data_IF_066554009555
#
_entry.id   IF_066554009555
#
_cell.length_a   1.000
_cell.length_b   1.000
_cell.length_c   1.000
_cell.angle_alpha   90.00
_cell.angle_beta   90.00
_cell.angle_gamma   90.00
#
_symmetry.space_group_name_H-M   'P 1'
#
loop_
_entity.id
_entity.type
_entity.pdbx_description
1 polymer ?
#
# COMPACT_ATOMS: atom_id res chain seq x y z
N UNK A 1 -8.66 8.85 -74.40
CA UNK A 1 -8.97 8.17 -73.47
C UNK A 1 -8.30 7.95 -72.68
N UNK A 2 -8.92 9.12 -71.25
CA UNK A 2 -8.76 8.47 -69.82
C UNK A 2 -9.30 7.55 -68.66
N UNK A 3 -8.80 6.88 -68.83
CA UNK A 3 -8.99 5.97 -67.51
C UNK A 3 -9.32 6.51 -66.14
N UNK A 4 -10.03 6.74 -65.41
CA UNK A 4 -10.38 7.39 -63.74
C UNK A 4 -9.78 5.99 -63.15
N UNK A 5 -8.91 5.73 -62.69
CA UNK A 5 -8.71 4.84 -61.02
C UNK A 5 -9.69 5.06 -60.58
N UNK A 6 -10.70 3.58 -60.04
CA UNK A 6 -11.77 3.64 -59.02
C UNK A 6 -10.39 3.88 -57.42
N UNK A 7 -10.35 5.14 -56.90
CA UNK A 7 -9.49 4.66 -55.34
C UNK A 7 -10.87 4.36 -54.80
N UNK A 8 -11.16 3.36 -54.21
CA UNK A 8 -11.63 2.74 -53.27
C UNK A 8 -11.55 3.26 -51.87
N UNK A 9 -11.88 4.77 -52.01
CA UNK A 9 -12.00 5.57 -50.29
C UNK A 9 -13.06 4.87 -49.75
N UNK A 10 -12.63 3.96 -48.65
CA UNK A 10 -13.83 3.94 -47.40
C UNK A 10 -14.43 5.49 -46.92
N UNK A 11 -16.03 5.01 -47.44
CA UNK A 11 -16.83 6.04 -47.37
C UNK A 11 -16.44 6.24 -45.73
N UNK A 12 -16.32 7.91 -45.32
CA UNK A 12 -15.89 8.46 -44.29
C UNK A 12 -17.32 7.68 -42.81
N UNK A 13 -17.90 7.42 -43.66
CA UNK A 13 -19.72 6.44 -42.91
C UNK A 13 -19.12 5.22 -42.26
N UNK A 14 -18.45 4.64 -43.37
CA UNK A 14 -17.89 3.29 -43.25
C UNK A 14 -17.27 3.22 -42.01
N UNK A 15 -15.60 4.63 -41.99
CA UNK A 15 -15.16 4.56 -41.31
C UNK A 15 -15.39 4.82 -39.86
N UNK A 16 -16.73 5.42 -40.08
CA UNK A 16 -17.25 6.21 -38.61
C UNK A 16 -17.93 4.98 -37.42
N UNK A 17 -18.42 4.10 -38.52
CA UNK A 17 -19.04 2.93 -38.74
C UNK A 17 -18.24 1.78 -38.02
N UNK A 18 -16.78 1.71 -38.61
CA UNK A 18 -15.61 0.54 -37.87
C UNK A 18 -15.11 1.16 -36.56
N UNK A 19 -15.20 1.97 -36.59
CA UNK A 19 -14.13 2.92 -34.99
C UNK A 19 -15.58 2.74 -34.32
N UNK A 20 -17.13 2.93 -34.42
CA UNK A 20 -17.90 2.99 -33.44
C UNK A 20 -18.29 1.13 -32.83
N UNK A 21 -18.05 0.72 -33.32
CA UNK A 21 -18.56 -1.08 -33.22
C UNK A 21 -16.74 -1.44 -32.72
N UNK A 22 -15.88 -1.10 -33.23
CA UNK A 22 -14.66 -1.24 -32.50
C UNK A 22 -14.51 -0.90 -31.02
N UNK A 23 -15.24 0.19 -30.65
CA UNK A 23 -14.84 0.77 -29.54
C UNK A 23 -16.18 -0.03 -28.80
N UNK A 24 -17.08 -0.10 -29.00
CA UNK A 24 -18.16 -0.97 -28.34
C UNK A 24 -18.07 -2.66 -27.88
N UNK A 25 -16.98 -3.30 -29.16
CA UNK A 25 -16.43 -4.11 -28.56
C UNK A 25 -15.67 -4.16 -27.61
N UNK A 26 -14.33 -3.42 -27.63
CA UNK A 26 -13.60 -3.39 -26.92
C UNK A 26 -14.21 -2.97 -25.16
N UNK A 27 -14.93 -1.95 -25.07
CA UNK A 27 -15.94 -1.69 -23.76
C UNK A 27 -16.14 -3.19 -23.33
N UNK A 28 -17.05 -4.17 -24.27
CA UNK A 28 -17.93 -5.20 -23.60
C UNK A 28 -16.44 -5.77 -23.20
N UNK A 29 -15.32 -6.13 -23.87
CA UNK A 29 -14.26 -6.72 -23.95
C UNK A 29 -13.31 -6.32 -22.52
N UNK A 30 -13.63 -5.44 -22.18
CA UNK A 30 -13.13 -4.74 -20.81
C UNK A 30 -14.12 -4.83 -19.69
N UNK A 31 -15.13 -4.73 -19.78
CA UNK A 31 -16.18 -5.45 -18.99
C UNK A 31 -15.67 -6.89 -18.84
N UNK A 32 -15.72 -7.74 -19.18
CA UNK A 32 -15.86 -9.03 -19.49
C UNK A 32 -14.12 -9.43 -18.48
N UNK A 33 -13.40 -8.83 -18.46
CA UNK A 33 -11.79 -9.02 -18.52
C UNK A 33 -11.97 -8.59 -17.39
N UNK A 34 -11.97 -6.88 -16.86
CA UNK A 34 -12.14 -6.28 -15.63
C UNK A 34 -13.13 -6.13 -15.13
N UNK A 35 -14.92 -5.80 -15.08
CA UNK A 35 -15.47 -5.84 -14.45
C UNK A 35 -15.73 -6.80 -13.27
N UNK A 36 -16.71 -6.19 -12.28
CA UNK A 36 -16.98 -6.65 -11.32
C UNK A 36 -17.28 -8.44 -11.25
N UNK A 37 -17.81 -8.92 -12.20
CA UNK A 37 -18.54 -10.33 -12.75
C UNK A 37 -17.33 -10.78 -14.11
N UNK A 38 -16.03 -10.23 -14.32
CA UNK A 38 -14.95 -10.26 -15.04
C UNK A 38 -14.31 -10.96 -15.05
N UNK A 39 -13.25 -11.59 -16.14
CA UNK A 39 -12.06 -13.00 -15.52
C UNK A 39 -11.38 -12.76 -14.37
N UNK A 40 -10.80 -11.83 -14.03
CA UNK A 40 -9.62 -11.39 -13.66
C UNK A 40 -10.45 -11.44 -11.92
N UNK A 41 -11.92 -11.31 -11.74
CA UNK A 41 -12.44 -11.13 -10.68
C UNK A 41 -12.92 -12.58 -10.12
N UNK A 42 -13.15 -13.26 -11.33
CA UNK A 42 -13.73 -14.76 -10.96
C UNK A 42 -12.37 -15.09 -10.76
N UNK A 43 -11.35 -15.25 -11.54
CA UNK A 43 -9.77 -15.82 -10.73
C UNK A 43 -9.72 -15.66 -9.69
N UNK A 44 -9.92 -14.22 -9.35
CA UNK A 44 -9.37 -13.54 -7.81
C UNK A 44 -10.26 -14.43 -6.64
N UNK A 45 -11.43 -14.37 -6.98
CA UNK A 45 -12.24 -15.14 -5.84
C UNK A 45 -12.17 -16.80 -6.15
N UNK A 46 -11.83 -17.58 -7.36
CA UNK A 46 -11.80 -18.87 -7.26
C UNK A 46 -10.31 -18.95 -6.55
N UNK A 47 -9.43 -18.52 -6.35
CA UNK A 47 -7.90 -18.48 -5.69
C UNK A 47 -8.24 -18.29 -4.29
N UNK A 48 -8.89 -17.43 -4.02
CA UNK A 48 -9.32 -17.09 -2.57
C UNK A 48 -10.45 -18.14 -1.90
N UNK A 49 -11.62 -19.16 -2.98
CA UNK A 49 -12.02 -19.98 -2.54
C UNK A 49 -11.29 -21.24 -2.25
N UNK A 50 -10.04 -21.61 -3.31
CA UNK A 50 -9.21 -22.52 -2.95
C UNK A 50 -8.81 -22.51 -2.11
N UNK A 51 -7.99 -21.67 -1.68
CA UNK A 51 -7.19 -21.12 -0.21
C UNK A 51 -7.81 -21.60 0.96
N UNK A 52 -9.40 -20.93 0.95
CA UNK A 52 -10.32 -21.31 1.71
C UNK A 52 -10.43 -22.81 2.07
N UNK A 53 -10.39 -23.84 0.80
CA UNK A 53 -10.79 -24.98 0.96
C UNK A 53 -9.63 -25.65 1.58
N UNK A 54 -8.07 -25.40 1.20
CA UNK A 54 -7.29 -26.15 1.33
C UNK A 54 -7.26 -25.37 3.13
N UNK A 55 -7.64 -24.83 3.41
CA UNK A 55 -7.30 -24.58 4.88
C UNK A 55 -8.12 -24.86 5.61
N UNK A 56 -9.37 -25.53 5.72
CA UNK A 56 -9.95 -25.98 6.07
C UNK A 56 -9.94 -27.87 6.33
N UNK A 57 -9.70 -28.15 5.18
CA UNK A 57 -9.08 -29.32 4.62
C UNK A 57 -7.71 -29.98 5.68
N UNK A 58 -6.57 -28.88 5.84
CA UNK A 58 -5.75 -29.23 6.90
C UNK A 58 -6.05 -29.07 8.04
N UNK A 59 -6.57 -27.90 8.39
CA UNK A 59 -7.08 -27.71 9.94
C UNK A 59 -7.84 -28.80 10.49
N UNK A 60 -8.96 -29.49 9.42
CA UNK A 60 -9.66 -30.65 10.04
C UNK A 60 -9.01 -31.90 10.17
N UNK A 61 -7.69 -32.35 9.24
CA UNK A 61 -6.46 -32.98 9.10
C UNK A 61 -6.02 -32.61 10.46
N UNK A 62 -5.18 -31.58 11.07
CA UNK A 62 -4.86 -31.50 12.36
C UNK A 62 -5.68 -31.73 13.07
N UNK A 63 -6.83 -31.01 13.36
CA UNK A 63 -7.65 -31.73 14.81
C UNK A 63 -7.84 -33.06 14.73
N UNK A 64 -8.05 -33.70 13.54
CA UNK A 64 -8.26 -35.42 13.85
C UNK A 64 -6.79 -36.02 14.42
N UNK A 65 -5.65 -35.48 13.67
CA UNK A 65 -4.37 -35.47 14.51
C UNK A 65 -4.36 -35.91 15.89
N UNK A 66 -4.42 -34.49 16.19
CA UNK A 66 -4.54 -33.83 17.77
C UNK A 66 -5.93 -35.23 18.84
N UNK A 67 -6.63 -35.69 18.10
CA UNK A 67 -7.95 -36.16 18.52
C UNK A 67 -7.59 -37.81 19.21
N UNK A 68 -6.77 -38.16 18.10
CA UNK A 68 -5.90 -39.24 17.44
C UNK A 68 -5.09 -39.46 18.59
N UNK A 69 -4.17 -38.59 19.00
CA UNK A 69 -2.90 -38.44 20.03
C UNK A 69 -3.73 -38.62 21.51
N UNK A 70 -4.72 -38.19 21.53
CA UNK A 70 -5.46 -37.83 22.74
C UNK A 70 -6.04 -39.10 23.52
N UNK A 71 -6.55 -39.71 22.54
CA UNK A 71 -7.03 -40.81 22.73
C UNK A 71 -5.77 -42.10 22.97
N UNK A 72 -4.95 -42.50 22.13
CA UNK A 72 -4.00 -43.09 22.43
C UNK A 72 -2.99 -42.67 23.63
N UNK A 73 -2.69 -41.67 24.31
CA UNK A 73 -2.35 -41.39 25.49
C UNK A 73 -3.88 -41.29 27.10
N UNK A 74 -4.56 -41.62 26.86
CA UNK A 74 -5.70 -41.64 27.55
C UNK A 74 -6.62 -40.61 27.89
N UNK A 75 -6.35 -39.02 27.20
CA UNK A 75 -6.21 -38.07 27.74
C UNK A 75 -8.13 -37.61 27.03
N UNK A 76 -8.53 -36.67 27.98
CA UNK A 76 -9.66 -36.16 27.41
C UNK A 76 -9.62 -35.11 25.75
N UNK A 77 -10.64 -35.41 24.84
CA UNK A 77 -10.85 -34.69 23.55
C UNK A 77 -10.05 -33.05 23.71
N UNK A 78 -8.91 -32.67 22.49
CA UNK A 78 -8.51 -31.55 22.69
C UNK A 78 -9.47 -30.53 22.33
N UNK A 79 -9.55 -29.30 22.46
CA UNK A 79 -10.38 -28.16 22.16
C UNK A 79 -9.84 -27.70 20.69
N UNK A 80 -10.32 -27.29 19.69
CA UNK A 80 -10.97 -26.84 18.16
C UNK A 80 -9.24 -25.84 18.14
N UNK A 81 -9.74 -24.95 18.99
CA UNK A 81 -8.76 -23.86 19.11
C UNK A 81 -7.05 -24.77 19.23
N UNK A 82 -6.70 -25.72 19.56
CA UNK A 82 -5.23 -26.20 19.76
C UNK A 82 -4.61 -25.95 18.77
N UNK A 83 -5.41 -26.52 16.68
CA UNK A 83 -5.50 -26.66 15.64
C UNK A 83 -4.46 -25.20 15.22
N UNK A 84 -4.81 -23.99 15.97
CA UNK A 84 -4.42 -22.53 15.81
C UNK A 84 -2.69 -22.46 16.30
N UNK A 85 -2.56 -23.57 16.86
CA UNK A 85 -0.65 -23.64 17.45
C UNK A 85 -0.05 -24.66 16.76
N UNK A 86 -0.70 -26.01 16.21
CA UNK A 86 -0.28 -26.92 15.46
C UNK A 86 0.81 -26.41 14.44
N UNK A 87 2.58 -26.88 14.78
CA UNK A 87 3.45 -26.47 13.64
C UNK A 87 3.12 -26.57 12.14
N UNK A 88 2.43 -27.36 11.69
CA UNK A 88 2.00 -27.96 10.48
C UNK A 88 0.83 -26.89 10.30
N UNK A 89 -0.30 -26.64 10.64
CA UNK A 89 -0.97 -25.63 10.58
C UNK A 89 0.08 -24.16 10.60
N UNK A 90 0.65 -23.67 11.56
CA UNK A 90 1.64 -22.64 11.65
C UNK A 90 2.59 -22.39 10.44
N UNK A 91 3.03 -23.14 9.75
CA UNK A 91 3.93 -23.59 8.65
C UNK A 91 3.06 -23.00 7.53
N UNK A 92 2.03 -23.14 7.29
CA UNK A 92 1.03 -22.56 5.88
C UNK A 92 0.13 -21.46 6.39
N UNK A 93 0.02 -20.94 7.61
CA UNK A 93 -1.06 -20.21 7.83
C UNK A 93 -0.39 -19.27 8.94
N UNK A 94 -0.81 -18.07 9.42
CA UNK A 94 -0.48 -17.24 10.08
C UNK A 94 -1.04 -16.58 10.68
N UNK A 95 -1.80 -15.96 11.97
CA UNK A 95 -2.87 -15.72 13.14
C UNK A 95 -2.61 -14.56 13.29
N UNK A 96 -3.52 -13.31 12.67
CA UNK A 96 -3.02 -11.86 12.83
C UNK A 96 -4.25 -11.52 13.58
N UNK A 97 -4.62 -10.56 15.04
CA UNK A 97 -5.85 -10.76 15.39
C UNK A 97 -7.13 -11.76 15.31
N UNK A 98 -8.13 -11.82 14.58
CA UNK A 98 -9.20 -12.50 14.31
C UNK A 98 -9.32 -13.58 13.58
N UNK A 99 -7.80 -13.14 12.43
CA UNK A 99 -7.82 -13.71 11.38
C UNK A 99 -7.28 -14.74 11.06
N UNK A 100 -7.21 -15.42 10.03
CA UNK A 100 -6.30 -16.31 9.65
C UNK A 100 -5.73 -16.02 8.09
N UNK A 101 -4.12 -15.72 7.97
CA UNK A 101 -3.87 -14.72 6.54
C UNK A 101 -3.32 -16.60 6.00
N UNK A 102 -3.04 -16.61 5.08
CA UNK A 102 -1.86 -17.19 4.00
C UNK A 102 -0.33 -16.36 4.54
N UNK A 103 1.06 -16.71 4.05
CA UNK A 103 2.23 -16.43 4.46
C UNK A 103 2.35 -15.33 3.60
N UNK A 104 1.79 -14.85 2.79
CA UNK A 104 1.65 -13.62 2.48
C UNK A 104 0.89 -12.47 2.87
N UNK A 105 -0.07 -12.92 3.89
CA UNK A 105 -0.59 -11.82 4.78
C UNK A 105 -1.75 -11.72 4.14
N UNK A 106 -2.74 -11.85 3.14
CA UNK A 106 -3.59 -12.12 2.43
C UNK A 106 -4.79 -12.98 3.38
N UNK A 107 -5.97 -12.45 3.96
CA UNK A 107 -6.96 -12.59 4.58
C UNK A 107 -8.05 -14.19 4.32
N UNK A 108 -7.81 -14.97 4.53
CA UNK A 108 -8.47 -16.34 3.82
C UNK A 108 -9.97 -16.42 4.60
N UNK A 109 -9.81 -16.27 6.27
CA UNK A 109 -10.52 -17.00 6.79
C UNK A 109 -10.86 -16.04 8.36
N UNK A 110 -11.79 -16.04 9.19
CA UNK A 110 -11.55 -15.79 10.38
C UNK A 110 -11.89 -16.99 11.69
N UNK A 111 -10.78 -16.75 12.39
CA UNK A 111 -10.62 -17.77 13.70
C UNK A 111 -11.88 -18.28 13.73
N UNK A 112 -12.82 -17.02 14.37
CA UNK A 112 -14.52 -17.75 14.70
C UNK A 112 -15.28 -18.50 13.70
N UNK A 113 -15.25 -18.59 12.70
CA UNK A 113 -15.49 -19.49 11.22
C UNK A 113 -14.93 -21.00 11.06
N UNK A 114 -13.36 -20.78 11.37
CA UNK A 114 -12.73 -21.65 11.43
C UNK A 114 -13.11 -23.17 12.44
N UNK A 115 -13.44 -22.23 13.70
CA UNK A 115 -13.49 -23.08 15.48
C UNK A 115 -14.82 -23.94 15.07
N UNK A 116 -15.83 -23.20 14.59
CA UNK A 116 -17.17 -23.29 13.96
C UNK A 116 -17.48 -24.67 13.15
N UNK A 117 -16.77 -24.48 12.21
CA UNK A 117 -16.81 -25.77 11.15
C UNK A 117 -15.94 -26.94 12.24
N UNK A 118 -15.31 -26.60 12.76
CA UNK A 118 -14.26 -28.05 13.11
C UNK A 118 -15.06 -28.43 14.41
N UNK A 119 -16.34 -27.57 15.07
CA UNK A 119 -16.71 -28.57 16.02
C UNK A 119 -18.14 -28.79 15.93
N UNK A 120 -18.10 -28.87 13.85
CA UNK A 120 -18.85 -29.47 13.46
C UNK A 120 -20.87 -28.49 13.36
N UNK A 121 -20.42 -27.61 13.20
CA UNK A 121 -21.52 -26.52 13.11
C UNK A 121 -22.22 -26.41 11.25
N UNK A 122 -23.44 -27.10 11.74
CA UNK A 122 -24.11 -27.57 10.16
C UNK A 122 -24.37 -26.38 9.17
N UNK A 123 -24.20 -24.98 9.51
CA UNK A 123 -24.13 -23.98 8.77
C UNK A 123 -23.84 -23.83 7.69
N UNK A 124 -21.87 -24.11 7.99
CA UNK A 124 -20.73 -24.19 7.20
C UNK A 124 -21.28 -25.21 6.17
N UNK A 125 -21.46 -25.51 4.87
CA UNK A 125 -21.97 -26.45 4.09
C UNK A 125 -20.59 -26.08 3.14
N UNK A 126 -19.85 -27.23 2.42
CA UNK A 126 -18.68 -27.11 1.47
C UNK A 126 -19.37 -27.44 0.03
N UNK A 127 -20.48 -26.95 -0.35
CA UNK A 127 -21.12 -27.35 -1.28
C UNK A 127 -22.17 -26.37 -1.98
N UNK A 128 -22.74 -24.89 -1.37
CA UNK A 128 -23.17 -24.29 -2.29
C UNK A 128 -22.62 -22.84 -2.90
N UNK A 129 -22.68 -23.07 -4.47
CA UNK A 129 -22.23 -22.36 -5.01
C UNK A 129 -23.10 -21.24 -4.52
N UNK A 130 -22.18 -19.71 -3.93
CA UNK A 130 -22.89 -18.59 -3.40
C UNK A 130 -23.63 -17.51 -4.25
N UNK A 131 -25.22 -17.83 -3.72
CA UNK A 131 -25.78 -16.72 -3.88
C UNK A 131 -25.51 -15.77 -2.93
N UNK A 132 -24.65 -14.02 -3.24
CA UNK A 132 -24.20 -13.50 -2.32
C UNK A 132 -25.87 -12.92 -1.60
N UNK A 133 -25.86 -13.07 -0.25
CA UNK A 133 -26.66 -12.12 0.44
C UNK A 133 -26.46 -10.92 -0.21
N UNK A 134 -27.42 -9.84 -0.39
CA UNK A 134 -26.86 -8.35 -0.73
C UNK A 134 -25.87 -7.70 -0.52
N UNK A 135 -25.11 -7.60 -1.01
CA UNK A 135 -24.06 -6.40 -0.98
C UNK A 135 -23.24 -6.46 0.20
N UNK A 136 -22.43 -7.17 0.84
CA UNK A 136 -20.87 -6.81 1.40
C UNK A 136 -20.14 -6.07 0.68
N UNK A 137 -19.76 -5.23 1.13
CA UNK A 137 -18.80 -4.69 -0.40
C UNK A 137 -17.68 -4.98 -0.10
N UNK A 138 -16.66 -5.31 -1.35
CA UNK A 138 -15.53 -5.01 -1.19
C UNK A 138 -14.83 -4.20 -0.43
N UNK A 139 -13.74 -4.31 0.25
CA UNK A 139 -13.33 -3.24 1.43
C UNK A 139 -13.18 -2.35 0.61
N UNK A 140 -13.74 -1.12 0.99
CA UNK A 140 -13.94 0.30 0.23
C UNK A 140 -13.31 0.94 1.56
N UNK A 141 -12.01 1.68 1.28
CA UNK A 141 -12.08 2.47 1.95
C UNK A 141 -13.62 3.64 2.05
N UNK A 142 -13.92 3.57 3.73
CA UNK A 142 -15.43 3.93 3.36
C UNK A 142 -15.37 5.73 2.87
N UNK A 143 -16.24 5.42 1.74
CA UNK A 143 -16.17 7.05 1.38
C UNK A 143 -15.51 7.02 0.01
N UNK A 144 -14.50 6.30 -0.54
CA UNK A 144 -14.02 6.33 -1.62
C UNK A 144 -15.16 6.10 -3.12
N UNK A 145 -14.31 7.30 -3.93
CA UNK A 145 -15.57 7.03 -5.10
C UNK A 145 -14.91 5.82 -6.49
N UNK A 146 -15.51 5.13 -6.97
CA UNK A 146 -14.62 3.91 -7.64
C UNK A 146 -14.06 4.36 -8.60
N UNK A 147 -14.58 5.74 -9.35
CA UNK A 147 -13.54 6.38 -10.22
C UNK A 147 -12.21 6.82 -10.25
N UNK A 148 -11.72 7.08 -8.30
CA UNK A 148 -10.45 7.54 -8.07
C UNK A 148 -10.05 6.02 -7.24
N UNK A 149 -10.55 5.04 -7.41
CA UNK A 149 -9.68 3.68 -6.95
C UNK A 149 -8.14 3.49 -7.88
N UNK A 150 -7.93 3.81 -9.02
CA UNK A 150 -6.52 4.00 -9.54
C UNK A 150 -6.17 5.60 -9.44
N UNK A 151 -6.17 6.41 -8.61
CA UNK A 151 -5.52 7.91 -8.52
C UNK A 151 -5.23 7.77 -6.90
N UNK A 152 -3.81 8.47 -6.89
CA UNK A 152 -3.54 8.79 -5.37
C UNK A 152 -4.96 10.00 -5.52
N UNK A 153 -5.23 9.90 -4.49
CA UNK A 153 -5.98 10.94 -3.32
C UNK A 153 -5.10 11.37 -2.48
N UNK A 154 -5.38 12.92 -2.37
CA UNK A 154 -4.45 13.54 -0.94
C UNK A 154 -6.03 14.57 -0.90
N UNK A 155 -6.55 14.94 0.51
CA UNK A 155 -7.14 15.14 1.02
C UNK A 155 -5.88 16.60 1.59
N UNK A 156 -6.21 17.62 0.70
CA UNK A 156 -5.41 19.31 1.68
C UNK A 156 -6.18 19.48 2.31
N UNK A 157 -5.94 19.93 3.94
CA UNK A 157 -5.79 21.12 4.61
C UNK A 157 -5.84 22.14 4.81
N UNK A 158 -5.51 23.05 4.77
CA UNK A 158 -5.14 24.74 4.62
C UNK A 158 -5.65 25.43 6.19
N UNK A 159 -5.33 25.64 6.99
CA UNK A 159 -5.11 26.56 8.25
C UNK A 159 -5.35 27.97 7.52
N UNK A 160 -4.49 28.61 7.39
CA UNK A 160 -4.07 29.69 6.65
C UNK A 160 -3.50 29.86 5.25
N UNK A 161 -3.93 30.76 4.26
CA UNK A 161 -3.65 30.87 3.20
C UNK A 161 -2.55 30.49 2.81
N UNK A 162 -2.07 29.80 1.95
CA UNK A 162 -0.69 29.15 1.65
C UNK A 162 -0.57 28.71 0.17
N UNK A 163 0.62 29.20 -0.57
CA UNK A 163 0.97 28.56 -1.99
C UNK A 163 1.02 27.10 -1.70
N UNK A 164 0.01 26.58 -2.62
CA UNK A 164 0.40 25.00 -2.78
C UNK A 164 1.37 24.84 -4.11
N UNK A 165 2.31 24.02 -4.29
CA UNK A 165 2.97 23.96 -5.46
C UNK A 165 3.15 22.52 -6.12
N UNK A 166 2.47 21.90 -7.20
CA UNK A 166 2.67 20.71 -7.49
C UNK A 166 3.27 20.51 -8.87
N UNK A 167 4.34 19.91 -8.60
CA UNK A 167 5.42 19.98 -9.89
C UNK A 167 5.35 18.84 -10.36
N UNK A 168 4.91 18.60 -11.53
CA UNK A 168 5.07 17.77 -12.94
C UNK A 168 5.64 17.49 -13.78
N UNK A 169 6.79 16.06 -13.81
CA UNK A 169 7.42 16.21 -14.92
C UNK A 169 7.03 16.47 -16.56
N UNK A 170 8.07 17.37 -17.63
CA UNK A 170 7.19 17.30 -18.70
C UNK A 170 7.29 16.25 -19.61
N UNK A 171 8.04 14.94 -19.08
CA UNK A 171 8.18 13.85 -19.71
C UNK A 171 7.15 12.74 -20.17
N UNK A 172 6.42 13.18 -18.56
CA UNK A 172 5.03 12.24 -18.11
C UNK A 172 3.63 12.91 -17.49
N UNK A 173 2.97 13.52 -18.63
CA UNK A 173 2.10 14.38 -17.91
C UNK A 173 1.31 13.70 -16.90
N UNK A 174 0.70 14.57 -15.66
CA UNK A 174 -0.03 13.65 -15.03
C UNK A 174 -1.36 14.25 -14.80
N UNK A 175 -2.78 13.48 -15.30
CA UNK A 175 -3.70 14.45 -14.89
C UNK A 175 -4.19 14.58 -13.61
N UNK A 176 -4.37 16.15 -13.09
CA UNK A 176 -4.23 16.46 -11.95
C UNK A 176 -5.74 17.17 -11.62
N UNK A 177 -6.72 16.83 -10.78
CA UNK A 177 -7.69 17.28 -10.49
C UNK A 177 -7.64 18.16 -9.47
N UNK A 178 -7.98 19.11 -9.08
CA UNK A 178 -8.14 19.98 -7.85
C UNK A 178 -9.61 20.00 -7.47
N UNK A 179 -9.81 19.73 -6.49
CA UNK A 179 -11.51 19.60 -6.15
C UNK A 179 -11.80 20.73 -4.72
N UNK A 180 -12.48 21.60 -5.31
CA UNK A 180 -12.35 22.53 -3.88
C UNK A 180 -13.38 22.13 -3.05
N UNK A 181 -13.67 23.12 -1.98
CA UNK A 181 -14.85 22.45 -0.43
C UNK A 181 -16.42 22.81 -1.43
N UNK A 182 -16.27 23.92 -2.31
CA UNK A 182 -17.66 24.14 -2.77
C UNK A 182 -17.70 23.13 -4.01
N UNK A 183 -16.97 22.18 -4.39
CA UNK A 183 -17.36 21.18 -5.42
C UNK A 183 -16.63 21.25 -6.64
N UNK A 184 -16.10 22.67 -6.96
CA UNK A 184 -15.38 23.01 -8.16
C UNK A 184 -14.20 22.23 -8.09
N UNK A 185 -13.96 22.14 -9.66
CA UNK A 185 -12.97 21.29 -9.67
C UNK A 185 -11.78 21.93 -11.12
N UNK A 186 -10.53 22.27 -10.62
CA UNK A 186 -9.57 22.24 -11.60
C UNK A 186 -9.13 21.32 -11.79
N UNK A 187 -8.73 21.03 -13.36
CA UNK A 187 -7.75 19.95 -14.15
C UNK A 187 -6.81 21.22 -15.08
N UNK A 188 -5.71 19.66 -14.41
CA UNK A 188 -4.09 20.43 -15.83
C UNK A 188 -3.55 19.24 -15.63
N UNK A 189 -2.48 19.20 -16.54
CA UNK A 189 -1.47 18.50 -16.75
C UNK A 189 -0.06 18.80 -16.40
N UNK A 190 0.35 19.68 -16.37
CA UNK A 190 1.29 20.37 -16.06
C UNK A 190 1.68 21.09 -14.55
N UNK A 191 2.82 21.37 -14.53
CA UNK A 191 3.02 22.08 -13.28
C UNK A 191 1.74 23.31 -12.40
N UNK A 192 1.61 23.37 -11.25
CA UNK A 192 0.96 24.65 -11.15
C UNK A 192 1.52 25.41 -9.62
N UNK A 193 1.82 26.05 -9.42
CA UNK A 193 1.69 27.43 -8.13
C UNK A 193 0.73 27.83 -7.89
N UNK A 194 -0.17 28.29 -6.83
CA UNK A 194 -1.40 29.09 -7.23
C UNK A 194 -1.49 29.18 -5.32
N UNK A 195 -1.59 30.33 -5.04
CA UNK A 195 -2.48 30.36 -4.14
C UNK A 195 -3.65 29.91 -3.46
N UNK A 196 -3.77 29.06 -2.54
CA UNK A 196 -5.38 28.83 -2.26
C UNK A 196 -5.44 29.21 -0.39
N UNK A 197 -6.67 29.40 -0.61
CA UNK A 197 -7.51 30.12 0.94
C UNK A 197 -7.04 28.84 1.26
N UNK A 198 -7.93 29.00 3.12
CA UNK A 198 -8.02 28.17 4.50
C UNK A 198 -9.22 27.69 3.86
N UNK A 199 -9.18 26.27 4.18
CA UNK A 199 -10.23 25.18 3.52
C UNK A 199 -9.78 23.67 2.99
N UNK A 200 -10.71 22.96 2.52
CA UNK A 200 -10.48 21.47 2.18
C UNK A 200 -10.18 21.62 1.03
N UNK A 201 -9.04 21.01 0.20
CA UNK A 201 -9.38 20.38 -1.09
C UNK A 201 -8.89 19.11 -0.78
N UNK A 202 -9.35 18.52 -2.34
CA UNK A 202 -9.28 16.96 -2.87
C UNK A 202 -8.56 17.72 -3.97
N UNK A 203 -6.71 16.88 -4.07
CA UNK A 203 -5.97 16.51 -4.66
C UNK A 203 -6.29 14.97 -5.65
N UNK A 204 -6.14 15.32 -6.71
CA UNK A 204 -6.59 13.70 -7.62
C UNK A 204 -5.11 13.42 -8.33
N UNK A 205 -4.37 12.99 -8.82
CA UNK A 205 -3.09 12.61 -9.57
C UNK A 205 -3.55 11.02 -9.92
N UNK A 206 -3.75 11.17 -11.41
CA UNK A 206 -3.52 9.79 -12.55
C UNK A 206 -2.17 10.05 -13.36
N UNK A 207 -1.27 9.59 -13.63
CA UNK A 207 -0.62 9.72 -14.31
C UNK A 207 -0.57 8.50 -15.08
N UNK A 208 0.20 7.68 -16.26
CA UNK A 208 0.48 6.88 -17.47
C UNK A 208 0.30 5.49 -16.78
N UNK A 209 0.16 4.59 -17.38
CA UNK A 209 0.40 3.50 -17.14
C UNK A 209 1.85 2.61 -16.74
N UNK A 210 2.99 3.18 -17.57
CA UNK A 210 3.84 3.18 -17.72
C UNK A 210 4.76 3.62 -16.44
N UNK A 211 4.83 5.67 -16.69
CA UNK A 211 5.24 6.66 -15.38
C UNK A 211 4.42 6.48 -14.13
N UNK A 212 3.38 5.74 -13.93
CA UNK A 212 2.26 6.39 -12.68
C UNK A 212 2.47 7.41 -12.47
N UNK A 213 2.84 7.99 -11.34
CA UNK A 213 3.68 9.08 -11.09
C UNK A 213 4.78 10.03 -10.86
N UNK A 214 5.67 9.17 -11.26
CA UNK A 214 7.03 9.47 -11.79
C UNK A 214 7.50 10.87 -11.28
N UNK A 215 8.35 11.31 -10.32
CA UNK A 215 8.74 12.84 -9.88
C UNK A 215 7.41 13.81 -9.83
N UNK A 216 6.02 13.55 -9.33
CA UNK A 216 5.27 14.34 -8.99
C UNK A 216 6.21 14.53 -7.27
N UNK A 217 5.66 15.85 -7.39
CA UNK A 217 6.15 16.85 -6.06
C UNK A 217 5.03 17.60 -5.60
N UNK A 218 4.68 17.24 -4.57
CA UNK A 218 3.51 18.21 -4.11
C UNK A 218 3.95 18.78 -2.73
N UNK A 219 4.11 20.23 -2.89
CA UNK A 219 4.64 21.00 -2.18
C UNK A 219 3.21 22.15 -0.93
N UNK A 220 3.88 22.22 -0.05
CA UNK A 220 2.68 23.37 0.87
C UNK A 220 3.56 23.78 2.20
N UNK A 221 3.52 24.79 2.93
CA UNK A 221 3.79 24.54 4.23
C UNK A 221 3.29 24.23 5.08
N UNK A 222 4.10 23.23 5.69
CA UNK A 222 3.69 22.17 6.85
C UNK A 222 3.00 23.37 8.09
N UNK A 223 3.46 24.43 8.17
CA UNK A 223 2.83 25.39 9.59
C UNK A 223 1.40 26.00 9.05
N UNK A 224 1.10 25.71 7.88
CA UNK A 224 -0.12 26.38 7.50
C UNK A 224 -0.90 25.35 6.75
N UNK A 225 -0.78 24.10 6.31
CA UNK A 225 -1.34 23.27 5.68
C UNK A 225 -0.72 21.80 6.33
N UNK A 226 -1.98 20.54 6.16
CA UNK A 226 -1.74 19.54 5.96
C UNK A 226 -2.05 18.58 4.93
N UNK A 227 -1.77 17.33 4.87
CA UNK A 227 -1.88 16.45 4.21
C UNK A 227 -2.61 15.08 4.24
N UNK A 228 -3.81 15.05 4.48
CA UNK A 228 -4.34 13.04 4.37
C UNK A 228 -3.66 12.62 3.03
N UNK A 229 -3.27 11.14 3.05
CA UNK A 229 -2.86 10.36 2.15
C UNK A 229 -4.53 9.36 2.28
N UNK A 230 -5.41 9.19 1.45
CA UNK A 230 -6.67 8.66 1.42
C UNK A 230 -6.40 7.62 0.61
N UNK A 231 -5.71 7.44 -0.79
CA UNK A 231 -5.79 6.55 -1.41
C UNK A 231 -4.44 6.61 -2.46
N UNK A 232 -3.70 5.39 -2.34
CA UNK A 232 -1.95 5.53 -3.38
C UNK A 232 -2.31 5.51 -4.78
N UNK A 233 -3.64 5.10 -5.17
CA UNK A 233 -4.00 4.72 -6.30
C UNK A 233 -3.50 3.42 -6.98
N UNK A 234 -3.18 3.12 -8.07
CA UNK A 234 -2.90 1.44 -9.15
C UNK A 234 -1.35 1.45 -8.45
N UNK A 235 -1.02 0.44 -8.21
CA UNK A 235 0.94 0.34 -7.64
C UNK A 235 1.43 0.09 -9.19
N UNK A 236 2.24 0.83 -9.09
CA UNK A 236 3.34 0.87 -10.01
C UNK A 236 3.84 -0.19 -10.93
N UNK A 237 4.46 -0.43 -12.20
CA UNK A 237 5.06 -1.47 -12.37
C UNK A 237 6.42 -1.59 -12.56
N UNK A 238 6.78 -0.53 -11.70
CA UNK A 238 8.28 -0.79 -11.56
C UNK A 238 8.62 0.24 -10.56
N UNK A 239 9.54 0.86 -10.33
CA UNK A 239 10.26 1.48 -8.90
C UNK A 239 10.33 2.62 -9.69
N UNK A 240 9.15 3.90 -8.84
CA UNK A 240 9.20 5.23 -9.01
C UNK A 240 9.16 6.01 -7.76
N UNK A 241 9.04 7.14 -7.84
CA UNK A 241 9.81 7.99 -6.18
C UNK A 241 8.58 9.06 -6.65
N UNK A 242 7.77 9.88 -5.77
CA UNK A 242 7.38 10.67 -5.45
C UNK A 242 7.58 11.69 -4.11
N UNK A 243 7.49 13.07 -3.90
CA UNK A 243 7.33 13.78 -2.80
C UNK A 243 6.25 14.37 -2.30
N UNK A 244 6.13 14.00 -1.42
CA UNK A 244 4.65 14.52 -0.07
C UNK A 244 5.56 15.58 0.67
N UNK A 245 4.53 16.73 1.11
CA UNK A 245 5.11 17.58 1.60
C UNK A 245 3.91 17.60 2.78
N UNK A 246 4.42 17.67 4.54
CA UNK A 246 3.81 18.49 5.52
C UNK A 246 1.94 17.26 5.55
N UNK A 247 2.68 16.16 5.25
CA UNK A 247 1.36 14.37 5.43
C UNK A 247 1.41 14.58 7.07
N UNK A 248 0.14 14.51 7.75
CA UNK A 248 -0.30 13.99 8.87
C UNK A 248 -1.07 13.00 8.59
N UNK A 249 -1.78 12.00 7.86
CA UNK A 249 -1.99 11.18 7.75
C UNK A 249 -2.08 9.85 6.59
N UNK A 250 -2.31 8.55 6.48
CA UNK A 250 -1.67 7.76 5.87
C UNK A 250 -2.84 6.84 6.28
N UNK A 251 -3.29 6.42 5.48
CA UNK A 251 -5.13 5.38 5.31
C UNK A 251 -4.64 3.98 5.16
N UNK A 252 -3.49 3.80 4.50
CA UNK A 252 -2.89 2.42 4.14
C UNK A 252 -1.30 2.42 3.94
N UNK A 253 -0.68 1.21 4.21
CA UNK A 253 0.49 0.82 3.16
C UNK A 253 0.69 1.18 2.04
N UNK A 254 2.18 1.87 1.73
CA UNK A 254 2.69 1.90 0.98
C UNK A 254 2.27 1.04 -0.64
N UNK A 255 2.70 1.39 -1.58
CA UNK A 255 2.72 0.31 -2.92
C UNK A 255 3.76 0.09 -3.04
N UNK A 256 3.84 -1.41 -3.59
CA UNK A 256 5.25 -1.94 -3.43
C UNK A 256 5.98 -1.49 -4.07
N UNK A 257 5.90 -0.60 -5.33
CA UNK A 257 6.94 -0.19 -6.07
C UNK A 257 7.02 1.44 -6.30
N UNK A 258 6.14 2.09 -5.22
CA UNK A 258 6.19 3.92 -5.11
C UNK A 258 7.21 4.15 -3.93
N UNK A 259 8.38 5.01 -4.46
CA UNK A 259 8.71 5.28 -3.11
C UNK A 259 8.18 6.42 -2.55
N UNK A 260 7.91 7.05 -1.48
CA UNK A 260 7.36 8.23 -1.05
C UNK A 260 8.54 9.22 -0.01
N UNK A 261 8.81 10.41 -0.53
CA UNK A 261 9.88 11.31 0.07
C UNK A 261 8.57 11.95 0.83
N UNK A 262 8.70 11.77 1.91
CA UNK A 262 7.73 12.72 3.11
C UNK A 262 8.44 14.10 3.33
N UNK A 263 8.16 14.66 3.70
CA UNK A 263 8.99 16.29 3.46
C UNK A 263 8.36 17.36 4.92
N UNK A 264 9.13 17.60 5.49
CA UNK A 264 8.22 18.34 6.65
C UNK A 264 6.89 17.94 7.40
N UNK A 265 7.17 16.47 7.41
CA UNK A 265 5.76 15.65 7.69
C UNK A 265 5.10 16.31 9.00
N UNK A 266 3.76 16.49 9.36
CA UNK A 266 3.14 16.96 10.57
C UNK A 266 2.57 15.72 11.36
N UNK A 267 2.88 14.50 11.48
CA UNK A 267 2.44 13.58 11.89
C UNK A 267 3.23 13.43 13.33
N UNK A 268 3.21 13.06 14.71
CA UNK A 268 3.95 12.41 15.50
C UNK A 268 4.84 11.86 15.58
N UNK A 269 4.51 10.04 14.26
CA UNK A 269 4.70 8.76 14.42
C UNK A 269 4.63 8.26 13.34
N UNK A 270 5.47 7.76 12.51
CA UNK A 270 5.14 6.87 11.44
C UNK A 270 3.82 5.69 11.88
N UNK A 271 2.94 5.17 10.60
CA UNK A 271 1.75 4.34 10.87
C UNK A 271 2.90 2.45 10.60
N UNK A 272 2.95 2.07 11.44
CA UNK A 272 4.64 0.76 11.46
C UNK A 272 3.58 -0.12 10.55
N UNK A 273 2.59 -0.13 10.25
CA UNK A 273 2.73 -1.31 8.55
C UNK A 273 2.75 -0.12 7.68
N UNK A 274 3.56 0.91 7.33
CA UNK A 274 3.62 1.87 5.68
C UNK A 274 4.02 1.28 4.78
N UNK A 275 5.33 0.21 5.63
CA UNK A 275 6.47 -0.66 4.59
C UNK A 275 5.56 -2.04 4.37
N UNK A 276 4.22 -2.61 4.39
CA UNK A 276 3.91 -4.07 4.54
C UNK A 276 4.39 -4.54 3.49
N UNK A 277 3.83 -3.50 2.44
CA UNK A 277 4.23 -4.08 0.71
C UNK A 277 5.74 -4.10 0.52
N UNK A 278 6.72 -3.68 1.00
CA UNK A 278 8.26 -3.42 0.53
C UNK A 278 8.92 -4.54 0.59
N UNK A 279 8.36 -5.88 0.60
CA UNK A 279 9.43 -7.06 0.75
C UNK A 279 10.52 -7.30 -0.22
N UNK A 280 10.47 -6.91 -1.28
CA UNK A 280 11.68 -6.75 -2.45
C UNK A 280 12.06 -5.48 -3.19
N UNK A 281 11.85 -3.95 -2.21
CA UNK A 281 12.08 -3.26 -2.35
C UNK A 281 13.98 -2.97 -1.92
N UNK A 282 14.88 -2.26 -3.07
CA UNK A 282 16.44 -2.51 -2.74
C UNK A 282 16.30 -0.72 -2.43
N UNK A 283 15.46 -0.22 -2.10
CA UNK A 283 15.16 1.46 -1.78
C UNK A 283 14.22 1.43 -1.06
N UNK A 284 14.36 2.91 -0.37
CA UNK A 284 13.14 3.30 0.18
C UNK A 284 12.74 4.93 0.04
N UNK A 285 11.31 4.76 0.50
CA UNK A 285 11.79 7.24 0.73
C UNK A 285 12.10 7.19 1.70
N UNK A 286 11.86 8.46 2.06
CA UNK A 286 12.73 9.51 3.49
C UNK A 286 11.74 10.14 3.96
N UNK A 287 12.07 10.37 5.54
CA UNK A 287 11.68 11.35 6.30
C UNK A 287 12.72 12.67 6.24
N UNK A 288 12.42 13.61 5.37
CA UNK A 288 13.39 14.63 5.92
C UNK A 288 12.30 15.78 6.33
N UNK A 289 13.34 16.37 7.49
CA UNK A 289 12.72 17.38 8.17
C UNK A 289 11.48 17.61 8.83
N UNK A 290 11.18 16.21 9.28
CA UNK A 290 10.23 15.82 9.75
C UNK A 290 10.12 16.42 11.35
N UNK A 291 10.07 17.71 11.58
CA UNK A 291 10.43 17.92 12.77
C UNK A 291 9.66 17.46 14.16
N UNK A 292 8.11 17.27 13.92
CA UNK A 292 6.90 16.39 14.80
C UNK A 292 7.24 14.99 14.60
N UNK A 293 7.65 14.30 14.12
CA UNK A 293 8.45 13.27 14.55
C UNK A 293 9.04 13.13 15.76
N UNK A 294 8.69 12.24 16.58
CA UNK A 294 9.14 11.80 17.95
C UNK A 294 9.86 10.72 17.88
N UNK A 295 9.03 9.87 17.75
CA UNK A 295 8.94 8.02 17.73
C UNK A 295 8.86 7.54 16.11
N UNK A 296 9.68 6.34 16.13
CA UNK A 296 9.67 5.57 15.41
C UNK A 296 9.23 4.37 15.43
N UNK A 297 8.51 3.77 15.00
CA UNK A 297 8.06 2.30 15.32
C UNK A 297 8.98 1.12 15.08
N UNK A 298 9.36 0.50 16.38
CA UNK A 298 10.21 -0.89 16.04
C UNK A 298 10.28 -1.81 15.15
N UNK A 299 8.91 -2.09 14.67
CA UNK A 299 9.06 -2.60 13.57
C UNK A 299 8.88 -2.31 12.14
N UNK A 300 9.24 -1.07 11.79
CA UNK A 300 8.48 -0.12 10.94
C UNK A 300 9.34 -0.89 9.44
N UNK A 301 10.86 -1.12 9.78
CA UNK A 301 11.29 -1.77 8.42
C UNK A 301 11.41 -3.37 8.17
N UNK A 302 10.31 -3.63 9.74
CA UNK A 302 10.74 -5.54 9.07
C UNK A 302 10.35 -6.27 7.96
N UNK A 303 9.52 -6.02 7.33
CA UNK A 303 9.31 -5.73 5.92
C UNK A 303 10.01 -5.81 5.03
N UNK A 304 11.25 -4.60 4.90
CA UNK A 304 11.71 -4.41 4.21
C UNK A 304 13.37 -5.12 3.86
N UNK A 305 13.58 -6.46 3.68
CA UNK A 305 14.57 -7.44 3.71
C UNK A 305 15.35 -7.36 2.91
N UNK A 306 14.87 -6.47 1.59
CA UNK A 306 16.32 -6.38 0.68
C UNK A 306 16.81 -4.94 0.61
N UNK A 307 16.13 -4.17 1.36
CA UNK A 307 17.21 -3.17 1.38
C UNK A 307 18.46 -2.45 1.68
N UNK A 308 19.18 -1.74 0.60
CA UNK A 308 20.68 -2.00 0.68
C UNK A 308 20.74 -0.83 1.32
N UNK A 309 19.99 0.20 1.53
CA UNK A 309 20.49 1.58 1.69
C UNK A 309 19.38 2.34 3.00
N UNK A 310 19.88 2.74 3.92
CA UNK A 310 18.84 3.82 5.13
C UNK A 310 19.45 5.37 4.15
N UNK A 311 20.05 5.60 3.25
CA UNK A 311 20.74 7.07 3.55
C UNK A 311 19.56 8.83 3.20
N UNK A 312 20.08 9.42 4.32
CA UNK A 312 18.84 10.25 4.89
C UNK A 312 17.65 9.51 5.52
N UNK A 313 17.49 8.87 5.49
CA UNK A 313 16.34 8.43 6.00
C UNK A 313 15.57 9.17 7.00
N UNK A 314 16.28 9.67 7.78
CA UNK A 314 15.32 10.68 8.85
C UNK A 314 16.77 11.75 9.07
N UNK A 315 16.58 11.99 8.19
CA UNK A 315 17.89 13.48 7.84
C UNK A 315 17.00 14.91 8.48
N UNK A 316 17.29 15.42 9.44
CA UNK A 316 16.89 16.57 9.96
C UNK A 316 15.32 16.49 10.73
N UNK A 317 15.36 15.65 11.14
CA UNK A 317 14.25 15.30 12.09
C UNK A 317 14.31 15.71 13.44
N UNK A 318 14.63 16.93 13.82
CA UNK A 318 15.03 17.82 14.75
C UNK A 318 14.29 17.54 16.05
N UNK A 319 13.10 16.96 16.22
CA UNK A 319 12.33 16.44 17.20
C UNK A 319 12.44 14.99 17.39
N UNK A 320 12.95 14.03 16.88
CA UNK A 320 13.00 12.72 16.85
C UNK A 320 14.40 12.66 17.84
N UNK A 321 14.21 11.90 19.21
CA UNK A 321 15.29 11.79 20.29
C UNK A 321 15.59 10.09 20.52
N UNK A 322 14.76 9.08 20.26
CA UNK A 322 14.70 7.88 20.52
C UNK A 322 14.82 7.02 19.07
N UNK A 323 15.94 6.14 19.46
CA UNK A 323 15.63 4.86 18.42
C UNK A 323 15.62 3.73 19.00
N UNK A 324 14.26 2.94 18.26
CA UNK A 324 13.83 1.71 18.57
C UNK A 324 15.69 0.71 18.91
N UNK A 325 15.64 -0.27 19.75
CA UNK A 325 16.66 -0.72 19.86
C UNK A 325 16.99 -2.08 18.78
N UNK A 326 15.58 -2.34 18.05
CA UNK A 326 14.90 -3.56 17.06
C UNK A 326 15.07 -3.07 15.83
N UNK A 327 15.29 -1.31 15.39
CA UNK A 327 14.73 -0.96 14.47
C UNK A 327 15.33 -1.63 12.89
N UNK A 328 16.24 -2.07 13.05
CA UNK A 328 16.88 -2.44 11.76
C UNK A 328 17.48 -4.14 11.88
N UNK A 329 16.84 -5.00 12.81
CA UNK A 329 17.07 -6.57 12.95
C UNK A 329 16.83 -7.10 11.79
N UNK A 330 15.57 -6.60 10.75
CA UNK A 330 15.76 -7.60 9.96
C UNK A 330 15.94 -7.31 8.82
N UNK A 331 17.29 -5.80 8.38
CA UNK A 331 17.32 -5.54 7.03
C UNK A 331 18.83 -5.82 6.90
N UNK A 332 19.05 -7.33 7.01
CA UNK A 332 21.15 -8.28 7.15
C UNK A 332 21.49 -7.63 5.94
N UNK A 333 21.01 -6.81 4.91
CA UNK A 333 21.14 -6.95 3.65
C UNK A 333 22.18 -5.56 3.29
N UNK A 334 21.51 -4.59 4.07
CA UNK A 334 21.95 -2.88 4.45
C UNK A 334 23.41 -3.36 4.18
N UNK A 335 24.05 -2.11 3.18
CA UNK A 335 25.62 -1.82 3.17
C UNK A 335 25.75 -0.55 3.45
N UNK A 336 24.75 0.74 3.49
CA UNK A 336 24.85 2.25 4.46
C UNK A 336 23.56 2.63 5.07
N UNK A 337 24.26 3.61 5.93
CA UNK A 337 23.20 3.80 6.84
C UNK A 337 23.69 5.62 6.95
N UNK A 338 24.23 6.14 5.87
CA UNK A 338 24.85 7.24 5.50
C UNK A 338 24.12 8.19 5.29
N UNK A 339 24.11 9.45 6.59
CA UNK A 339 23.29 10.47 7.06
C UNK A 339 21.81 9.79 7.43
N UNK A 340 22.00 8.96 7.90
CA UNK A 340 20.36 8.43 8.12
C UNK A 340 19.95 9.15 10.00
N UNK A 341 20.53 9.36 10.61
CA UNK A 341 19.98 10.32 11.66
C UNK A 341 20.72 11.66 11.62
N UNK A 342 21.35 12.37 10.60
CA UNK A 342 21.95 13.49 10.40
C UNK A 342 20.81 14.88 11.04
N UNK A 343 21.54 15.46 11.62
CA UNK A 343 20.69 16.71 12.44
C UNK A 343 19.52 16.07 12.99
N UNK A 344 19.64 14.90 13.65
CA UNK A 344 18.56 14.62 14.97
C UNK A 344 18.47 14.74 16.38
N UNK A 345 17.72 15.02 16.90
CA UNK A 345 18.00 15.06 18.52
C UNK A 345 18.50 14.18 19.46
N UNK A 346 18.95 12.64 18.55
CA UNK A 346 19.22 11.66 19.10
C UNK A 346 20.10 11.92 20.07
N UNK A 347 20.22 11.01 21.26
CA UNK A 347 21.07 11.18 22.48
C UNK A 347 21.83 9.86 22.95
N UNK A 348 21.16 8.57 22.51
CA UNK A 348 21.62 7.74 23.17
C UNK A 348 21.27 6.59 21.73
N UNK A 349 22.62 5.73 21.81
CA UNK A 349 22.78 4.55 20.87
C UNK A 349 22.15 3.39 21.53
N UNK A 350 20.95 2.47 21.05
CA UNK A 350 20.72 1.52 21.90
C UNK A 350 22.12 0.26 20.84
N UNK A 351 22.17 -0.38 22.73
CA UNK A 351 23.06 -1.26 21.95
C UNK A 351 23.53 -2.40 20.63
N UNK A 352 22.11 -3.15 20.54
CA UNK A 352 21.84 -3.95 19.79
C UNK A 352 21.58 -3.31 18.23
N UNK A 353 21.53 -2.02 18.22
CA UNK A 353 20.96 -1.45 17.05
C UNK A 353 21.23 -1.85 15.82
N UNK A 354 22.53 -2.19 15.90
CA UNK A 354 23.22 -2.76 14.36
C UNK A 354 23.54 -3.92 14.16
N UNK A 355 23.39 -4.69 15.40
CA UNK A 355 23.56 -5.99 15.82
C UNK A 355 23.87 -7.11 14.10
N UNK A 356 22.56 -7.12 13.48
CA UNK A 356 22.01 -8.24 12.54
C UNK A 356 22.61 -7.09 11.12
N UNK A 357 23.00 -6.26 11.07
CA UNK A 357 23.36 -5.58 9.64
C UNK A 357 24.86 -5.94 9.12
N UNK A 358 25.08 -7.07 8.95
CA UNK A 358 26.68 -7.54 8.64
C UNK A 358 27.28 -7.25 7.97
N UNK A 359 26.47 -6.61 6.63
CA UNK A 359 26.60 -6.32 5.28
C UNK A 359 27.15 -4.85 5.15
N UNK A 360 27.29 -3.99 6.65
CA UNK A 360 27.05 -2.47 6.67
C UNK A 360 28.49 -2.14 6.50
N UNK A 361 29.11 -1.38 5.56
CA UNK A 361 30.26 -0.72 5.67
C UNK A 361 30.10 0.77 5.98
N UNK A 362 29.30 1.53 5.31
CA UNK A 362 29.51 2.94 4.84
C UNK A 362 28.00 2.92 6.05
N UNK A 363 28.99 4.55 7.50
CA UNK A 363 28.00 4.65 8.34
C UNK A 363 28.29 6.24 8.48
N UNK A 364 28.72 6.93 7.21
CA UNK A 364 29.24 8.36 6.94
C UNK A 364 28.35 9.63 7.63
N UNK A 365 28.64 9.98 8.36
CA UNK A 365 27.57 11.47 9.10
C UNK A 365 26.22 10.19 9.77
N UNK A 366 26.21 9.21 10.00
CA UNK A 366 24.97 8.52 10.39
C UNK A 366 24.31 9.35 11.86
N UNK A 367 25.62 9.98 12.64
CA UNK A 367 24.83 10.59 13.47
C UNK A 367 25.45 12.10 13.95
N UNK A 368 25.57 12.55 12.69
CA UNK A 368 25.97 13.93 12.61
C UNK A 368 25.03 14.80 13.06
N UNK A 369 25.96 16.21 14.07
CA UNK A 369 25.20 16.85 14.69
C UNK A 369 24.14 16.33 15.36
N UNK A 370 24.20 15.63 15.97
CA UNK A 370 23.21 14.50 17.03
C UNK A 370 23.75 15.35 18.78
N UNK A 371 22.46 14.73 19.47
CA UNK A 371 22.97 15.04 20.87
C UNK A 371 24.02 13.39 21.55
N UNK A 372 24.71 12.75 21.02
CA UNK A 372 25.18 11.83 21.24
C UNK A 372 26.72 12.47 21.57
N UNK A 373 26.86 12.18 23.18
CA UNK A 373 28.01 12.34 23.99
C UNK A 373 28.81 11.62 23.79
#
# INVERSE_FOLDING_TARGET
>A
MKIYKNKNGITLIALVITIVITLLISAIAIQLTLGENGLLAKSTQAKIQQAKSELYDIAKLEYLNLKTKALELGLSEPQAESVLSETNFLNKYSIVGDNITNKKGEVIETKENLIKFLKGDSSISHSQPYTPPASTPTPSVPGLAVEDIDKLVLKLNIKTDTQLSINISNYNPINTEIVSSDGSIETTTTSVSKTYTAGTYTLKFRGSSSSHLFNLNVNVDSTKASIDVINWGKNPSYTTSIKLSAVDKISSPEPKYLEVNYYDAVFSSIPENLYANKTDNLKLGSFNSCNNLTNIPENLFKPCINVKEFTNTFKDCKNLENIPENLFKYNTKVSSFSETFIRTKVSNIPENLFKYNTEAEDFSGLFAQTNIT
#
